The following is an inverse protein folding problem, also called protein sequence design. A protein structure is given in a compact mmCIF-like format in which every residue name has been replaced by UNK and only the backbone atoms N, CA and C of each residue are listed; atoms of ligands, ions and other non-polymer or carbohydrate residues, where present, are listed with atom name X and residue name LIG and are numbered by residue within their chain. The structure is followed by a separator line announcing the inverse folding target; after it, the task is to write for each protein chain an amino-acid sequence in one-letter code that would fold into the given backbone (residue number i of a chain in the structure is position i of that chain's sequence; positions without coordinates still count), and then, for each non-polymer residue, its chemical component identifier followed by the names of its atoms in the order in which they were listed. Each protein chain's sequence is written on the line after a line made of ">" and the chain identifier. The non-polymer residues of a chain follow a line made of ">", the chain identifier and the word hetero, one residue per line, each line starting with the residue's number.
data_IF_701495530864
#
_entry.id   IF_701495530864
#
_cell.length_a   1.000
_cell.length_b   1.000
_cell.length_c   1.000
_cell.angle_alpha   90.00
_cell.angle_beta   90.00
_cell.angle_gamma   90.00
#
_symmetry.space_group_name_H-M   'P 1'
#
loop_
_entity.id
_entity.type
_entity.pdbx_description
1 polymer ?
#
# COMPACT_ATOMS: atom_id res chain seq x y z
N UNK A 1 -1.24 40.85 -80.99
CA UNK A 1 -0.69 41.88 -80.67
C UNK A 1 0.41 41.74 -79.64
N UNK A 2 1.52 42.61 -79.10
CA UNK A 2 2.35 41.83 -78.43
C UNK A 2 2.33 42.84 -77.04
N UNK A 3 3.11 41.86 -76.39
CA UNK A 3 4.35 42.69 -75.70
C UNK A 3 3.53 43.90 -74.49
N UNK A 4 3.95 43.48 -72.96
CA UNK A 4 5.28 43.57 -72.29
C UNK A 4 5.30 43.16 -70.85
N UNK A 5 6.30 42.45 -70.44
CA UNK A 5 6.81 42.29 -69.17
C UNK A 5 7.42 43.57 -68.38
N UNK A 6 7.08 43.72 -67.24
CA UNK A 6 8.33 44.19 -66.72
C UNK A 6 8.23 43.73 -65.22
N UNK A 7 8.96 43.34 -64.77
CA UNK A 7 9.63 42.50 -63.24
C UNK A 7 9.96 43.81 -62.11
N UNK A 8 9.48 43.41 -60.71
CA UNK A 8 9.97 44.04 -59.33
C UNK A 8 10.44 43.15 -58.71
N UNK A 9 11.21 42.86 -57.84
CA UNK A 9 11.41 42.06 -57.14
C UNK A 9 10.90 42.55 -55.66
N UNK A 10 11.55 41.19 -55.03
CA UNK A 10 10.62 40.76 -53.74
C UNK A 10 12.08 41.82 -52.65
N UNK A 11 11.32 42.51 -51.66
CA UNK A 11 12.35 42.39 -50.24
C UNK A 11 11.55 42.03 -48.97
N UNK A 12 11.33 40.81 -48.32
CA UNK A 12 10.81 40.45 -47.23
C UNK A 12 11.64 40.80 -46.15
N UNK A 13 12.11 42.18 -45.03
CA UNK A 13 12.74 42.22 -44.22
C UNK A 13 12.60 40.84 -43.33
N UNK A 14 13.15 39.94 -43.36
CA UNK A 14 13.22 39.28 -41.91
C UNK A 14 13.70 39.96 -40.42
N UNK A 15 12.70 40.30 -40.02
CA UNK A 15 13.08 40.43 -38.46
C UNK A 15 13.73 39.26 -37.28
N UNK A 16 15.29 38.82 -37.42
CA UNK A 16 15.58 38.36 -36.52
C UNK A 16 15.16 38.62 -35.21
N UNK A 17 14.40 37.78 -34.48
CA UNK A 17 14.27 37.63 -33.05
C UNK A 17 15.15 36.74 -32.57
N UNK A 18 16.46 37.22 -31.55
CA UNK A 18 17.34 36.30 -31.06
C UNK A 18 16.59 35.31 -30.06
N UNK A 19 15.98 33.94 -30.39
CA UNK A 19 15.80 33.11 -29.69
C UNK A 19 17.33 32.75 -28.47
N UNK A 20 16.23 33.56 -27.67
CA UNK A 20 17.32 32.73 -25.96
C UNK A 20 18.17 31.62 -26.17
N UNK A 21 19.07 31.07 -26.42
CA UNK A 21 20.01 30.11 -26.04
C UNK A 21 19.71 29.67 -24.74
N UNK A 22 19.16 28.87 -24.21
CA UNK A 22 18.99 28.34 -22.72
C UNK A 22 20.34 27.44 -22.72
N UNK A 23 21.64 27.81 -22.53
CA UNK A 23 23.10 27.52 -21.92
C UNK A 23 22.44 26.79 -20.61
N UNK A 24 21.84 25.36 -20.78
CA UNK A 24 21.82 24.77 -19.91
C UNK A 24 22.94 24.69 -18.40
N UNK A 25 22.62 25.35 -17.46
CA UNK A 25 23.19 25.09 -16.42
C UNK A 25 22.61 23.80 -15.75
N UNK A 26 23.45 22.74 -15.89
CA UNK A 26 23.04 21.17 -15.35
C UNK A 26 23.28 21.96 -13.87
N UNK A 27 22.84 22.26 -12.93
CA UNK A 27 23.15 21.96 -11.99
C UNK A 27 22.91 20.35 -11.69
N UNK A 28 24.39 19.74 -11.52
CA UNK A 28 24.55 18.65 -10.64
C UNK A 28 24.41 18.55 -9.38
N UNK A 29 22.63 18.75 -9.32
CA UNK A 29 22.24 18.26 -7.94
C UNK A 29 22.63 16.72 -7.95
N UNK A 30 23.61 16.67 -7.00
CA UNK A 30 24.53 15.79 -6.32
C UNK A 30 22.95 14.83 -5.80
N UNK A 31 22.24 14.13 -6.36
CA UNK A 31 21.19 12.98 -5.73
C UNK A 31 22.08 12.28 -5.65
N UNK A 32 22.28 11.69 -4.65
CA UNK A 32 22.66 10.78 -3.94
C UNK A 32 21.75 9.68 -4.07
N UNK A 33 21.89 8.99 -5.11
CA UNK A 33 20.95 7.82 -5.06
C UNK A 33 21.60 7.08 -3.90
N UNK A 34 20.20 7.59 -2.79
CA UNK A 34 20.57 6.60 -1.87
C UNK A 34 20.06 5.42 -1.75
N UNK A 35 20.56 4.43 -2.06
CA UNK A 35 20.02 3.17 -2.48
C UNK A 35 19.69 2.50 -1.38
N UNK A 36 18.25 2.65 -1.78
CA UNK A 36 17.25 2.66 -0.69
C UNK A 36 17.36 1.37 -0.17
N UNK A 37 17.90 0.41 0.49
CA UNK A 37 17.72 -0.65 1.12
C UNK A 37 17.25 -1.03 2.51
N UNK A 38 16.27 -1.40 2.44
CA UNK A 38 15.80 -1.16 4.03
C UNK A 38 17.09 -1.72 4.92
N UNK A 39 17.44 -1.93 5.76
CA UNK A 39 18.56 -2.51 6.85
C UNK A 39 17.72 -3.58 7.07
N UNK A 40 18.68 -4.70 7.24
CA UNK A 40 18.62 -5.93 7.28
C UNK A 40 18.38 -6.01 9.07
N UNK A 41 17.53 -6.62 9.86
CA UNK A 41 17.31 -6.90 11.42
C UNK A 41 18.11 -7.33 12.13
N UNK A 42 19.05 -7.16 12.69
CA UNK A 42 19.90 -7.70 13.78
C UNK A 42 18.82 -9.11 14.30
N UNK A 43 20.16 -10.30 13.87
CA UNK A 43 19.95 -11.76 14.61
C UNK A 43 19.61 -11.37 15.54
N UNK A 44 18.59 -12.62 16.27
CA UNK A 44 18.51 -12.98 17.50
C UNK A 44 18.68 -13.83 17.57
N UNK A 45 19.49 -14.63 18.34
CA UNK A 45 19.66 -15.49 18.57
C UNK A 45 18.80 -16.11 19.70
N UNK A 46 18.51 -17.75 19.44
CA UNK A 46 17.15 -18.33 20.74
C UNK A 46 17.46 -18.45 21.75
N UNK A 47 18.91 -18.31 22.31
CA UNK A 47 19.83 -18.46 23.11
C UNK A 47 19.76 -17.21 24.16
N UNK A 48 19.49 -16.18 23.21
CA UNK A 48 19.86 -14.88 23.96
C UNK A 48 18.02 -14.06 24.15
N UNK A 49 17.06 -14.62 23.88
CA UNK A 49 15.35 -14.21 23.99
C UNK A 49 15.56 -14.60 25.50
N UNK A 50 14.79 -13.48 26.36
CA UNK A 50 14.57 -13.98 27.61
C UNK A 50 12.94 -14.88 27.98
N UNK A 51 12.11 -13.78 26.83
CA UNK A 51 10.56 -14.30 26.82
C UNK A 51 10.81 -13.60 25.42
N UNK A 52 9.39 -14.29 24.30
CA UNK A 52 9.00 -13.97 23.32
C UNK A 52 7.21 -13.96 23.20
N UNK A 53 6.30 -12.88 23.02
CA UNK A 53 5.07 -12.97 22.51
C UNK A 53 4.89 -12.63 21.24
N UNK A 54 4.64 -13.19 20.63
CA UNK A 54 3.42 -12.93 19.00
C UNK A 54 1.75 -11.75 19.38
N UNK A 55 1.70 -10.91 19.01
CA UNK A 55 0.93 -10.08 19.01
C UNK A 55 0.70 -9.46 18.16
N UNK A 56 -0.92 -9.66 17.88
CA UNK A 56 -1.80 -9.11 16.96
C UNK A 56 -2.48 -7.55 17.08
N UNK A 57 -2.24 -6.53 16.27
CA UNK A 57 -2.75 -5.62 16.50
C UNK A 57 -3.61 -5.02 14.66
N UNK A 58 -4.22 -4.11 15.24
CA UNK A 58 -5.06 -3.37 14.74
C UNK A 58 -4.90 -1.85 14.51
N UNK A 59 -4.38 -1.68 13.36
CA UNK A 59 -4.13 -0.07 12.68
C UNK A 59 -5.42 0.35 12.49
N UNK A 60 -6.09 1.64 13.01
CA UNK A 60 -7.05 2.29 12.37
C UNK A 60 -6.55 3.73 11.38
N UNK A 61 -7.04 3.79 10.48
CA UNK A 61 -6.67 4.79 9.61
C UNK A 61 -7.64 6.13 9.78
N UNK A 62 -8.60 5.82 10.74
CA UNK A 62 -9.11 7.11 11.19
C UNK A 62 -8.78 7.86 12.45
N UNK A 63 -7.53 6.97 12.70
CA UNK A 63 -7.04 7.70 13.86
C UNK A 63 -5.92 8.84 13.52
N UNK A 64 -5.84 10.17 14.41
CA UNK A 64 -5.07 10.92 13.72
C UNK A 64 -3.79 10.61 13.60
N UNK A 65 -2.92 9.91 14.43
CA UNK A 65 -1.46 9.52 14.15
C UNK A 65 -1.65 8.70 12.71
N UNK A 66 -2.65 7.85 12.15
CA UNK A 66 -2.81 7.10 11.57
C UNK A 66 -3.08 7.45 10.05
N UNK A 67 -3.41 8.95 9.67
CA UNK A 67 -3.72 9.13 8.82
C UNK A 67 -3.16 9.33 7.19
N UNK A 68 -1.88 8.87 7.39
CA UNK A 68 -0.93 8.07 6.59
C UNK A 68 -1.68 6.84 5.62
N UNK A 69 -2.38 6.47 6.39
CA UNK A 69 -2.93 5.14 6.03
C UNK A 69 -4.27 4.98 5.68
N UNK A 70 -4.69 6.35 5.48
CA UNK A 70 -5.90 6.34 5.21
C UNK A 70 -5.97 7.05 3.85
N UNK A 71 -6.90 6.03 2.60
CA UNK A 71 -6.67 5.91 1.14
C UNK A 71 -7.34 7.27 0.60
N UNK A 72 -6.32 7.74 -0.16
CA UNK A 72 -6.90 9.43 -0.75
C UNK A 72 -6.43 8.68 -1.86
N UNK A 73 -7.24 10.21 -3.15
CA UNK A 73 -6.58 10.19 -4.15
C UNK A 73 -5.11 10.61 -4.45
N UNK A 74 -4.42 9.83 -4.84
CA UNK A 74 -2.64 9.62 -4.99
C UNK A 74 -2.69 10.50 -6.09
N UNK A 75 -2.51 12.46 -5.47
CA UNK A 75 -1.75 13.26 -6.44
C UNK A 75 -0.21 12.85 -6.14
N UNK A 76 0.67 13.55 -6.60
CA UNK A 76 2.15 13.58 -6.80
C UNK A 76 2.89 13.40 -5.49
N UNK A 77 2.25 13.25 -4.50
CA UNK A 77 2.79 13.40 -3.09
C UNK A 77 2.61 11.46 -3.00
N UNK A 78 3.41 10.87 -2.73
CA UNK A 78 3.47 9.71 -2.47
C UNK A 78 2.64 8.62 -2.87
N UNK A 79 2.83 7.08 -1.93
CA UNK A 79 1.74 6.25 -2.75
C UNK A 79 1.35 5.74 -1.73
N UNK A 80 -0.21 5.03 -1.53
CA UNK A 80 -1.55 4.39 -0.48
C UNK A 80 -0.40 3.30 -0.19
N UNK A 81 -0.54 2.88 0.94
CA UNK A 81 -0.27 1.41 1.64
C UNK A 81 -0.77 0.52 0.63
N UNK A 82 -2.00 0.58 0.56
CA UNK A 82 -2.64 -0.01 -0.14
C UNK A 82 -2.41 -0.99 -1.64
N UNK A 83 -2.02 0.39 -2.24
CA UNK A 83 -1.86 0.60 -3.81
C UNK A 83 -0.66 0.22 -4.22
N UNK A 84 0.49 0.15 -2.87
CA UNK A 84 1.78 0.00 -2.78
C UNK A 84 1.82 -2.05 -2.69
N UNK A 85 0.91 -2.58 -1.53
CA UNK A 85 1.10 -3.89 -1.39
C UNK A 85 0.20 -4.92 -2.91
N UNK A 86 -0.74 -4.14 -3.17
CA UNK A 86 -1.60 -4.51 -4.35
C UNK A 86 -0.56 -4.69 -5.51
N UNK A 87 -0.11 -3.66 -6.02
CA UNK A 87 1.06 -2.98 -7.07
C UNK A 87 2.44 -4.60 -7.05
N UNK A 88 2.88 -4.46 -5.59
CA UNK A 88 3.91 -5.70 -5.33
C UNK A 88 3.80 -6.69 -5.74
N UNK A 89 2.19 -7.49 -5.07
CA UNK A 89 1.76 -8.33 -5.53
C UNK A 89 1.51 -8.64 -6.86
N UNK A 90 0.53 -7.65 -7.58
CA UNK A 90 0.82 -8.03 -8.90
C UNK A 90 1.97 -8.49 -9.93
N UNK A 91 2.92 -7.57 -9.50
CA UNK A 91 4.67 -7.45 -9.93
C UNK A 91 5.12 -8.61 -9.67
N UNK A 92 4.64 -9.40 -8.50
CA UNK A 92 5.65 -10.58 -8.22
C UNK A 92 6.72 -10.33 -7.23
N UNK A 93 6.88 -9.11 -7.21
CA UNK A 93 7.55 -8.37 -5.87
C UNK A 93 7.69 -9.05 -4.40
N UNK A 94 6.04 -9.12 -4.19
CA UNK A 94 5.80 -9.74 -2.59
C UNK A 94 4.80 -10.90 -3.01
N UNK A 95 4.67 -11.54 -2.07
CA UNK A 95 3.98 -13.04 -2.47
C UNK A 95 2.83 -12.74 -1.19
N UNK A 96 1.20 -12.42 -1.53
CA UNK A 96 0.01 -12.54 -0.87
C UNK A 96 -0.02 -13.96 -0.52
N UNK A 97 -0.67 -14.17 0.72
CA UNK A 97 -1.54 -15.23 1.37
C UNK A 97 -2.99 -15.38 1.76
N UNK A 98 -3.37 -16.64 2.10
CA UNK A 98 -4.42 -16.66 2.26
C UNK A 98 -4.98 -15.30 3.37
N UNK A 99 -5.90 -15.27 3.56
CA UNK A 99 -6.36 -14.16 4.44
C UNK A 99 -7.17 -15.07 6.00
N UNK A 100 -7.67 -16.16 5.69
CA UNK A 100 -7.84 -17.17 6.72
C UNK A 100 -7.04 -17.45 7.99
N UNK A 101 -5.80 -18.04 7.03
CA UNK A 101 -4.59 -18.50 7.53
C UNK A 101 -3.67 -17.53 7.96
N UNK A 102 -3.48 -17.08 9.04
CA UNK A 102 -2.51 -16.28 9.35
C UNK A 102 -0.88 -16.60 9.36
N UNK A 103 -0.62 -17.79 9.07
CA UNK A 103 0.96 -18.70 9.02
C UNK A 103 1.27 -18.85 7.70
N UNK A 104 0.87 -17.80 6.64
CA UNK A 104 1.69 -17.60 5.46
C UNK A 104 2.13 -19.00 5.10
N UNK A 105 1.13 -20.20 4.99
CA UNK A 105 1.18 -21.57 4.41
C UNK A 105 0.72 -21.73 3.20
N UNK A 106 -0.49 -20.45 2.70
CA UNK A 106 -1.27 -20.93 1.64
C UNK A 106 -0.42 -20.02 0.62
N UNK A 107 -0.04 -19.72 0.11
CA UNK A 107 0.30 -18.42 -1.48
C UNK A 107 -0.65 -18.18 -1.95
N UNK A 108 -1.41 -17.04 -2.14
CA UNK A 108 -2.50 -16.57 -3.24
C UNK A 108 -1.85 -16.28 -4.36
N UNK A 109 -2.04 -16.98 -5.75
CA UNK A 109 -2.40 -16.33 -6.77
C UNK A 109 -2.80 -14.87 -7.59
N UNK A 110 -2.20 -14.56 -8.43
CA UNK A 110 -3.15 -12.93 -8.43
C UNK A 110 -4.59 -13.23 -9.11
N UNK A 111 -4.91 -14.13 -9.90
CA UNK A 111 -6.15 -15.14 -9.85
C UNK A 111 -7.15 -14.80 -8.62
N UNK A 112 -6.92 -15.28 -7.57
CA UNK A 112 -7.29 -15.39 -6.12
C UNK A 112 -7.02 -13.92 -5.71
N UNK A 113 -6.68 -13.92 -5.96
CA UNK A 113 -6.71 -12.08 -5.24
C UNK A 113 -7.41 -10.88 -6.11
N UNK A 114 -7.62 -11.34 -7.13
CA UNK A 114 -8.87 -10.44 -7.90
C UNK A 114 -10.26 -11.34 -7.69
N UNK A 115 -9.91 -12.45 -7.44
CA UNK A 115 -11.68 -12.95 -6.64
C UNK A 115 -11.67 -12.34 -5.33
N UNK A 116 -10.89 -12.02 -4.42
CA UNK A 116 -11.20 -11.35 -3.06
C UNK A 116 -11.26 -10.26 -3.08
N UNK A 117 -10.64 -9.12 -4.25
CA UNK A 117 -11.14 -7.96 -4.74
C UNK A 117 -12.28 -7.77 -5.35
N UNK A 118 -13.44 -8.87 -5.59
CA UNK A 118 -14.14 -8.59 -6.44
C UNK A 118 -15.57 -7.83 -6.10
N UNK A 119 -16.29 -7.45 -7.13
CA UNK A 119 -17.46 -6.56 -6.44
C UNK A 119 -17.92 -7.40 -6.06
N UNK A 120 -18.84 -6.41 -4.76
CA UNK A 120 -20.05 -7.24 -4.20
C UNK A 120 -21.40 -6.71 -5.26
N UNK A 121 -21.78 -8.48 -5.23
CA UNK A 121 -22.81 -8.32 -5.76
C UNK A 121 -24.23 -8.19 -4.99
N UNK A 122 -24.92 -6.85 -4.55
CA UNK A 122 -26.47 -6.92 -4.39
C UNK A 122 -27.20 -7.64 -5.13
N UNK A 123 -28.26 -8.35 -4.09
CA UNK A 123 -29.35 -8.90 -5.28
C UNK A 123 -30.69 -8.07 -4.59
N UNK A 124 -31.06 -6.81 -4.79
CA UNK A 124 -32.16 -6.16 -4.84
C UNK A 124 -33.19 -6.52 -5.85
N UNK A 125 -34.57 -7.00 -5.05
CA UNK A 125 -35.80 -6.91 -5.13
C UNK A 125 -36.76 -5.68 -6.26
N UNK A 126 -36.14 -5.62 -7.06
CA UNK A 126 -36.97 -4.54 -8.00
C UNK A 126 -37.86 -5.16 -8.76
N UNK A 127 -39.20 -4.31 -8.65
CA UNK A 127 -40.77 -4.26 -9.37
C UNK A 127 -40.19 -3.77 -11.21
N UNK A 128 -40.35 -5.09 -12.02
CA UNK A 128 -40.05 -4.66 -13.72
C UNK A 128 -41.61 -3.93 -13.78
N UNK A 129 -41.02 -2.59 -14.29
CA UNK A 129 -42.11 -1.83 -14.85
C UNK A 129 -42.81 -2.00 -16.06
N UNK A 130 -42.89 -3.27 -17.12
CA UNK A 130 -43.54 -3.25 -18.11
C UNK A 130 -44.50 -4.92 -17.41
N UNK A 131 -44.08 -5.47 -16.40
CA UNK A 131 -44.36 -7.28 -16.44
C UNK A 131 -44.94 -6.83 -14.89
N UNK A 132 -44.64 -5.99 -13.84
CA UNK A 132 -45.60 -5.79 -12.75
C UNK A 132 -45.01 -7.05 -11.85
N UNK A 133 -43.85 -8.14 -12.52
CA UNK A 133 -43.50 -8.89 -11.34
C UNK A 133 -42.54 -8.31 -10.87
N UNK A 134 -42.17 -8.62 -9.55
CA UNK A 134 -40.86 -8.51 -8.50
C UNK A 134 -39.62 -10.00 -9.08
N UNK A 135 -38.64 -9.29 -9.96
CA UNK A 135 -37.86 -9.37 -10.29
C UNK A 135 -36.31 -9.19 -9.41
N UNK A 136 -35.48 -10.28 -9.29
CA UNK A 136 -33.98 -9.50 -8.22
C UNK A 136 -33.33 -9.56 -9.39
N UNK A 137 -32.96 -8.12 -9.38
CA UNK A 137 -31.75 -7.65 -9.99
C UNK A 137 -30.37 -7.61 -9.43
N UNK A 138 -29.43 -8.78 -10.15
CA UNK A 138 -28.15 -8.88 -9.30
C UNK A 138 -27.20 -7.75 -9.61
N UNK A 139 -27.17 -6.48 -8.68
CA UNK A 139 -26.26 -5.00 -9.40
C UNK A 139 -25.00 -5.40 -8.45
N UNK A 140 -23.72 -5.41 -9.78
CA UNK A 140 -22.61 -5.69 -9.71
C UNK A 140 -21.72 -4.09 -9.08
N UNK A 141 -21.46 -3.99 -7.16
CA UNK A 141 -20.51 -2.86 -7.26
C UNK A 141 -18.79 -3.19 -7.85
N UNK A 142 -17.96 -2.44 -8.35
CA UNK A 142 -17.17 -2.64 -8.12
C UNK A 142 -16.13 -2.37 -7.26
N UNK A 143 -15.36 -3.44 -6.69
CA UNK A 143 -14.19 -3.05 -5.23
C UNK A 143 -13.63 -1.90 -5.05
N UNK A 144 -14.40 -0.75 -4.39
CA UNK A 144 -13.65 1.05 -3.95
C UNK A 144 -12.40 0.67 -3.06
N UNK A 145 -11.11 0.79 -3.63
CA UNK A 145 -10.06 1.08 -2.32
C UNK A 145 -10.25 1.55 -1.41
N UNK A 146 -11.15 2.85 -1.43
CA UNK A 146 -11.63 3.73 -0.27
C UNK A 146 -11.88 2.52 0.67
N UNK A 147 -12.75 2.00 0.93
CA UNK A 147 -12.75 1.24 1.98
C UNK A 147 -12.05 0.15 2.65
N UNK A 148 -10.66 0.80 2.33
CA UNK A 148 -9.42 -0.34 3.18
C UNK A 148 -8.84 0.82 4.07
N UNK A 149 -9.51 0.87 5.17
CA UNK A 149 -8.89 1.91 6.40
C UNK A 149 -9.00 1.16 7.34
N UNK A 150 -8.85 0.07 7.54
CA UNK A 150 -7.96 -0.46 8.45
C UNK A 150 -6.83 -1.63 8.18
N UNK A 151 -5.56 -1.61 8.96
CA UNK A 151 -4.58 -2.72 8.61
C UNK A 151 -4.85 -3.88 10.09
N UNK A 152 -4.21 -4.85 9.77
CA UNK A 152 -3.98 -5.85 10.90
C UNK A 152 -2.68 -6.14 10.73
N UNK A 153 -1.74 -6.13 11.82
CA UNK A 153 -0.16 -6.21 11.98
C UNK A 153 -0.26 -7.37 12.98
N UNK A 154 0.96 -8.70 12.41
CA UNK A 154 1.19 -9.85 13.31
C UNK A 154 2.88 -9.15 13.65
N UNK A 155 2.87 -9.36 15.12
CA UNK A 155 4.18 -8.87 15.58
C UNK A 155 4.82 -10.08 16.29
N UNK A 156 6.53 -10.08 16.65
CA UNK A 156 7.08 -11.10 17.42
C UNK A 156 7.59 -9.83 18.27
N UNK A 157 7.26 -10.13 20.04
CA UNK A 157 7.60 -9.19 20.46
C UNK A 157 8.48 -9.64 21.41
N UNK A 158 10.01 -9.23 21.01
CA UNK A 158 11.17 -10.21 21.51
C UNK A 158 12.02 -9.18 22.89
N UNK A 159 12.36 -10.04 23.71
CA UNK A 159 13.14 -9.35 24.91
C UNK A 159 14.63 -10.04 24.79
N UNK A 160 15.75 -9.30 24.72
CA UNK A 160 16.58 -9.27 24.28
C UNK A 160 17.92 -9.03 25.44
N UNK A 161 18.14 -10.70 26.17
CA UNK A 161 18.74 -10.41 27.32
C UNK A 161 20.06 -9.89 27.48
N UNK A 162 21.20 -9.75 26.15
CA UNK A 162 22.24 -9.50 26.28
C UNK A 162 22.24 -7.84 25.83
N UNK A 163 21.14 -7.22 25.27
CA UNK A 163 21.02 -6.17 24.85
C UNK A 163 20.11 -5.24 26.09
N UNK A 164 19.22 -6.18 26.57
CA UNK A 164 18.37 -5.80 27.39
C UNK A 164 17.30 -4.85 27.29
N UNK A 165 17.01 -4.83 26.05
CA UNK A 165 16.16 -4.28 25.15
C UNK A 165 14.78 -4.98 24.15
N UNK A 166 13.90 -4.47 24.30
CA UNK A 166 12.45 -5.11 23.57
C UNK A 166 13.04 -4.59 22.29
N UNK A 167 12.58 -5.53 21.23
CA UNK A 167 12.87 -5.65 19.62
C UNK A 167 11.50 -6.08 18.81
N UNK A 168 10.95 -5.11 18.88
CA UNK A 168 9.60 -5.73 17.92
C UNK A 168 9.99 -5.88 16.60
N UNK A 169 9.74 -7.55 15.78
CA UNK A 169 9.84 -7.30 15.04
C UNK A 169 8.24 -7.73 13.98
N UNK A 170 8.17 -7.07 12.65
CA UNK A 170 6.59 -7.07 11.98
C UNK A 170 6.56 -8.29 11.30
N UNK A 171 6.05 -9.31 11.58
CA UNK A 171 5.84 -10.71 10.91
C UNK A 171 4.88 -10.56 9.42
N UNK A 172 3.76 -9.51 9.40
CA UNK A 172 3.28 -9.64 8.63
C UNK A 172 2.30 -8.72 8.46
N UNK A 173 1.68 -7.89 7.53
CA UNK A 173 0.87 -6.91 7.40
C UNK A 173 -0.41 -7.41 6.33
N UNK A 174 -2.36 -7.33 6.84
CA UNK A 174 -3.10 -7.56 5.85
C UNK A 174 -3.74 -6.33 6.01
N UNK A 175 -4.08 -5.53 4.80
CA UNK A 175 -5.61 -4.73 4.59
C UNK A 175 -6.81 -5.33 5.21
N UNK A 176 -7.57 -4.62 5.50
CA UNK A 176 -8.44 -5.14 5.96
C UNK A 176 -10.03 -4.48 5.52
N UNK A 177 -11.16 -4.59 5.63
CA UNK A 177 -12.23 -3.96 5.12
C UNK A 177 -13.34 -4.33 6.01
N UNK A 178 -14.35 -3.74 5.64
CA UNK A 178 -15.38 -3.81 6.43
C UNK A 178 -16.65 -4.20 5.78
N UNK A 179 -17.27 -5.54 6.46
CA UNK A 179 -18.13 -6.24 5.01
C UNK A 179 -19.18 -6.49 6.29
N UNK A 180 -20.70 -5.42 5.57
CA UNK A 180 -22.15 -5.28 6.17
C UNK A 180 -22.40 -6.81 5.59
N UNK A 181 -23.18 -7.39 6.62
CA UNK A 181 -23.90 -8.76 6.54
C UNK A 181 -25.04 -8.09 5.41
N UNK A 182 -25.69 -9.18 5.39
CA UNK A 182 -26.67 -8.92 4.04
C UNK A 182 -28.27 -8.83 4.90
N UNK A 183 -28.21 -9.13 6.03
CA UNK A 183 -29.23 -8.26 6.43
C UNK A 183 -28.85 -6.79 7.46
N UNK A 184 -27.83 -6.01 6.76
CA UNK A 184 -27.52 -4.66 7.27
C UNK A 184 -27.01 -4.39 8.58
N UNK A 185 -27.32 -5.10 9.77
CA UNK A 185 -27.19 -5.24 11.31
C UNK A 185 -26.03 -5.25 11.94
N UNK A 186 -24.89 -6.02 11.22
CA UNK A 186 -23.38 -5.93 11.60
C UNK A 186 -22.60 -5.93 10.54
N UNK A 187 -21.75 -5.42 11.20
CA UNK A 187 -20.46 -5.03 9.96
C UNK A 187 -19.04 -5.84 10.46
N UNK A 188 -18.58 -6.96 9.84
CA UNK A 188 -17.43 -7.84 10.03
C UNK A 188 -16.53 -6.83 9.63
N UNK A 189 -15.18 -7.57 10.34
CA UNK A 189 -13.80 -7.34 9.52
C UNK A 189 -13.06 -8.23 9.27
N UNK A 190 -12.95 -8.39 7.51
CA UNK A 190 -12.28 -9.15 6.86
C UNK A 190 -10.88 -8.78 6.35
N UNK A 191 -9.72 -9.54 6.63
CA UNK A 191 -8.29 -8.87 6.03
C UNK A 191 -8.60 -9.57 4.42
N UNK A 192 -8.14 -8.74 3.87
CA UNK A 192 -8.10 -9.03 2.19
C UNK A 192 -7.16 -10.13 1.70
N UNK A 193 -5.88 -9.90 1.92
CA UNK A 193 -4.58 -10.78 1.87
C UNK A 193 -3.83 -10.36 3.14
N UNK A 194 -2.92 -11.49 3.05
CA UNK A 194 -1.48 -11.53 4.24
C UNK A 194 -0.54 -11.31 3.43
N UNK A 195 0.18 -10.61 4.20
CA UNK A 195 1.94 -10.32 3.44
C UNK A 195 2.61 -10.43 4.26
N UNK A 196 4.26 -11.09 3.83
CA UNK A 196 4.86 -11.43 4.71
C UNK A 196 5.87 -10.61 4.88
N UNK A 197 5.89 -9.50 6.09
CA UNK A 197 6.59 -8.19 6.05
C UNK A 197 8.23 -8.15 5.55
N UNK A 198 8.72 -8.84 6.23
CA UNK A 198 10.37 -9.04 5.68
C UNK A 198 10.43 -9.16 4.28
N UNK A 199 9.91 -10.13 3.27
CA UNK A 199 9.87 -9.66 2.08
C UNK A 199 9.21 -8.36 1.39
N UNK A 200 8.55 -8.17 2.04
CA UNK A 200 7.78 -6.38 1.47
C UNK A 200 8.82 -5.47 1.86
N UNK A 201 9.66 -5.71 2.70
CA UNK A 201 10.49 -4.68 3.59
C UNK A 201 11.28 -3.60 1.94
N UNK A 202 11.69 -4.69 1.54
CA UNK A 202 12.48 -4.25 0.13
C UNK A 202 11.40 -3.26 -0.77
N UNK A 203 10.59 -3.61 -0.71
CA UNK A 203 9.24 -3.23 -1.67
C UNK A 203 8.93 -1.92 -1.26
N UNK A 204 8.73 -1.89 0.06
CA UNK A 204 7.96 -0.67 1.26
C UNK A 204 9.03 0.59 1.11
N UNK A 205 10.49 0.04 1.55
CA UNK A 205 11.48 1.04 1.27
C UNK A 205 11.77 1.89 0.08
N UNK A 206 11.24 1.58 -0.57
CA UNK A 206 11.11 2.11 -2.03
C UNK A 206 9.84 3.12 -2.56
N UNK A 207 9.24 3.28 -1.52
CA UNK A 207 7.21 3.20 -1.63
C UNK A 207 7.41 4.40 -0.50
N UNK A 208 7.33 6.02 -0.48
CA UNK A 208 7.41 7.50 -0.45
C UNK A 208 5.82 7.17 0.43
N UNK A 209 5.68 7.51 1.50
CA UNK A 209 4.16 7.44 2.08
C UNK A 209 3.41 8.82 1.89
N UNK A 210 2.15 8.40 1.76
CA UNK A 210 1.34 9.14 1.08
C UNK A 210 0.73 10.42 2.70
N UNK A 211 1.38 11.40 2.96
CA UNK A 211 1.20 12.50 3.41
C UNK A 211 2.31 13.68 3.79
N UNK A 212 3.06 13.34 2.83
CA UNK A 212 4.21 14.71 2.90
C UNK A 212 4.21 15.94 2.07
N UNK A 213 3.35 16.78 3.22
CA UNK A 213 3.33 18.12 2.64
C UNK A 213 4.92 18.56 2.37
N UNK A 214 5.98 17.81 2.66
CA UNK A 214 7.50 18.78 2.38
C UNK A 214 8.35 17.81 2.48
N UNK A 215 8.71 16.86 2.72
CA UNK A 215 9.42 16.05 2.70
C UNK A 215 9.25 14.52 2.02
N UNK A 216 9.84 14.25 0.53
CA UNK A 216 9.80 12.42 0.43
C UNK A 216 10.67 11.72 0.78
N UNK A 217 10.81 11.93 1.94
CA UNK A 217 12.00 11.25 2.58
C UNK A 217 12.11 10.10 3.65
N UNK A 218 10.46 10.29 3.89
CA UNK A 218 9.70 9.29 4.47
C UNK A 218 9.45 7.72 3.78
N UNK A 219 9.67 6.44 4.21
CA UNK A 219 9.45 5.24 2.77
C UNK A 219 8.12 4.95 3.92
N UNK A 220 7.46 4.04 3.20
CA UNK A 220 6.42 2.86 3.91
C UNK A 220 7.47 2.04 5.23
N UNK A 221 8.52 1.60 4.64
CA UNK A 221 9.37 0.76 5.51
C UNK A 221 9.96 1.56 6.71
N UNK A 222 10.28 2.63 6.74
CA UNK A 222 11.00 3.76 8.16
C UNK A 222 9.26 4.19 8.77
N UNK A 223 8.21 4.38 8.29
CA UNK A 223 7.19 4.60 8.92
C UNK A 223 6.95 3.44 10.31
N UNK A 224 6.93 1.88 9.20
CA UNK A 224 6.79 0.83 10.32
C UNK A 224 7.98 0.86 11.50
N UNK A 225 9.21 0.67 10.67
CA UNK A 225 10.64 0.12 11.76
C UNK A 225 10.80 1.40 13.42
N UNK A 226 10.39 2.55 12.89
CA UNK A 226 10.01 3.56 13.54
C UNK A 226 8.86 3.77 14.41
N UNK A 227 7.99 2.57 14.26
CA UNK A 227 6.63 2.36 14.88
C UNK A 227 5.72 3.94 15.16
N UNK A 228 5.68 4.58 14.11
CA UNK A 228 5.34 5.86 13.66
C UNK A 228 3.46 6.00 13.45
N UNK A 229 2.89 4.91 14.19
CA UNK A 229 1.57 4.54 13.99
C UNK A 229 0.73 4.35 16.00
N UNK A 230 -0.30 4.80 15.79
CA UNK A 230 -0.99 4.11 17.03
C UNK A 230 -1.76 3.24 16.58
N UNK A 231 -1.63 1.82 17.43
CA UNK A 231 -2.65 0.79 17.03
C UNK A 231 -3.46 -0.03 18.29
N UNK A 232 -4.37 -0.69 18.20
CA UNK A 232 -4.69 -1.47 19.33
C UNK A 232 -4.43 -3.25 19.35
N UNK A 233 -4.09 -3.53 20.39
CA UNK A 233 -4.18 -5.27 20.66
C UNK A 233 -5.16 -5.81 20.52
N UNK A 234 -5.25 -6.74 19.31
CA UNK A 234 -6.47 -7.44 19.14
C UNK A 234 -6.53 -9.03 19.93
N UNK A 235 -5.09 -9.52 19.79
CA UNK A 235 -4.42 -10.98 20.18
C UNK A 235 -3.39 -11.21 20.63
N UNK A 236 -2.53 -11.43 21.59
CA UNK A 236 -1.84 -12.04 22.24
C UNK A 236 -1.69 -13.38 22.23
N UNK A 237 -0.54 -14.00 22.12
CA UNK A 237 0.01 -15.40 22.07
C UNK A 237 1.58 -15.57 22.57
N UNK A 238 1.08 -16.26 23.42
CA UNK A 238 2.44 -16.93 23.77
C UNK A 238 3.34 -17.90 23.24
N UNK A 239 4.31 -17.48 22.93
CA UNK A 239 4.91 -18.44 22.28
C UNK A 239 5.41 -19.36 22.92
N UNK A 240 4.87 -20.85 23.04
CA UNK A 240 5.32 -22.07 24.22
C UNK A 240 6.55 -22.09 24.13
N UNK A 241 7.14 -21.67 25.27
CA UNK A 241 8.66 -21.99 25.70
C UNK A 241 8.92 -23.76 25.75
N UNK A 242 9.81 -24.13 24.85
CA UNK A 242 10.61 -25.33 24.74
C UNK A 242 10.27 -26.38 25.34
N UNK A 243 9.60 -27.39 24.60
CA UNK A 243 9.94 -28.77 24.49
C UNK A 243 11.75 -28.80 24.97
N UNK A 244 12.45 -28.80 26.08
CA UNK A 244 13.79 -29.48 25.91
C UNK A 244 13.29 -30.76 25.38
N UNK A 245 13.62 -31.56 24.60
CA UNK A 245 14.05 -32.60 24.40
C UNK A 245 16.16 -32.52 24.65
#
# INVERSE_FOLDING_TARGET
>A
MNKLTLSFAVVTLFFCVPGADAQGTSSKGTGSTHIVHAPAWKPIFEKDVLWQKRVWREIDANETNNIAFMYANSGQHGVNLFDALQEGVKEGAIKAYDPVDDRFTKEMGVADLRAVLKPRTINEKAVNALTGKTETQSISMNFDPAMVYKYWIKEDWIFDKVQNKMVIHIIGLAPVVAYLSDDGTSTSYRPLFWVYYPDARKLLATKAVYYSITDDSLTWDDLFENRSFTSHVTKISEKSNYESK
#
